data_IF_644716660672
#
_entry.id   IF_644716660672
#
_cell.length_a   1.000
_cell.length_b   1.000
_cell.length_c   1.000
_cell.angle_alpha   90.00
_cell.angle_beta   90.00
_cell.angle_gamma   90.00
#
_symmetry.space_group_name_H-M   'P 1'
#
loop_
_entity.id
_entity.type
_entity.pdbx_description
1 polymer ?
#
# COMPACT_ATOMS: atom_id res chain seq x y z
N UNK A 1 31.84 51.81 37.43
CA UNK A 1 31.91 51.50 36.08
C UNK A 1 33.03 50.83 35.29
N UNK A 2 34.06 51.04 35.74
CA UNK A 2 35.18 50.40 34.44
C UNK A 2 34.95 48.69 35.04
N UNK A 3 34.63 48.26 36.04
CA UNK A 3 34.44 46.93 36.28
C UNK A 3 33.29 45.96 35.34
N UNK A 4 31.66 46.95 35.77
CA UNK A 4 31.48 46.26 34.56
C UNK A 4 31.14 46.02 33.27
N UNK A 5 32.42 47.02 32.74
CA UNK A 5 32.59 46.97 30.83
C UNK A 5 33.68 45.96 31.16
N UNK A 6 34.45 45.46 31.88
CA UNK A 6 35.43 44.31 32.15
C UNK A 6 34.80 43.05 32.28
N UNK A 7 33.35 43.14 32.97
CA UNK A 7 32.57 41.91 32.40
C UNK A 7 32.05 41.84 31.55
N UNK A 8 31.51 42.28 31.08
CA UNK A 8 30.57 42.64 29.48
C UNK A 8 31.84 41.92 28.35
N UNK A 9 33.04 42.55 28.26
CA UNK A 9 34.20 42.46 27.52
C UNK A 9 34.59 40.77 27.67
N UNK A 10 34.35 40.34 28.84
CA UNK A 10 34.76 38.97 29.24
C UNK A 10 33.92 38.26 28.55
N UNK A 11 32.49 38.43 29.09
CA UNK A 11 31.49 37.58 28.52
C UNK A 11 31.28 37.57 26.96
N UNK A 12 31.54 38.48 26.28
CA UNK A 12 31.24 39.00 24.86
C UNK A 12 32.26 37.81 24.13
N UNK A 13 33.62 38.06 24.91
CA UNK A 13 34.60 37.14 24.50
C UNK A 13 34.53 35.58 24.72
N UNK A 14 34.16 35.35 25.91
CA UNK A 14 33.42 33.98 26.29
C UNK A 14 32.62 33.31 24.83
N UNK A 15 31.43 34.25 24.97
CA UNK A 15 30.41 33.94 23.57
C UNK A 15 31.22 33.41 22.13
N UNK A 16 32.06 34.49 21.71
CA UNK A 16 32.68 34.33 20.73
C UNK A 16 33.44 33.28 20.21
N UNK A 17 34.44 32.31 21.26
CA UNK A 17 35.50 31.78 21.68
C UNK A 17 34.48 30.08 21.71
N UNK A 18 33.07 30.26 22.30
CA UNK A 18 32.35 29.46 22.19
C UNK A 18 31.30 28.92 20.76
N UNK A 19 31.16 30.09 20.45
CA UNK A 19 30.96 30.19 18.62
C UNK A 19 31.60 29.73 17.78
N UNK A 20 32.84 30.04 18.24
CA UNK A 20 33.99 29.68 17.17
C UNK A 20 34.70 28.22 16.94
N UNK A 21 34.18 27.73 18.45
CA UNK A 21 34.55 26.53 18.77
C UNK A 21 33.31 25.67 18.52
N UNK A 22 31.89 25.90 18.66
CA UNK A 22 30.69 25.59 17.52
C UNK A 22 30.85 25.28 16.10
N UNK A 23 31.54 26.68 15.50
CA UNK A 23 31.73 26.41 14.03
C UNK A 23 32.58 25.32 13.82
N UNK A 24 33.68 25.05 14.88
CA UNK A 24 34.84 24.02 14.25
C UNK A 24 34.53 22.59 14.26
N UNK A 25 33.78 22.51 15.39
CA UNK A 25 32.71 21.56 15.54
C UNK A 25 31.78 20.88 14.44
N UNK A 26 31.21 22.08 13.80
CA UNK A 26 30.47 22.15 12.26
C UNK A 26 31.31 21.49 11.34
N UNK A 27 32.63 22.17 11.52
CA UNK A 27 32.91 22.07 9.95
C UNK A 27 34.15 20.81 9.93
N UNK A 28 34.48 20.21 11.53
CA UNK A 28 35.38 19.42 11.40
C UNK A 28 34.60 17.99 11.30
N UNK A 29 33.15 18.17 12.17
CA UNK A 29 31.44 16.97 11.59
C UNK A 29 31.35 16.70 9.99
N UNK A 30 31.65 17.99 8.90
CA UNK A 30 31.92 17.81 7.59
C UNK A 30 32.97 17.50 6.76
N UNK A 31 34.25 17.56 7.49
CA UNK A 31 35.59 16.77 6.53
C UNK A 31 35.55 15.32 7.43
N UNK A 32 35.12 14.82 8.46
CA UNK A 32 35.21 13.49 9.19
C UNK A 32 34.47 12.44 7.89
N UNK A 33 33.63 12.74 7.27
CA UNK A 33 33.03 12.11 6.79
C UNK A 33 33.43 11.41 4.76
N UNK A 34 34.59 12.44 4.71
CA UNK A 34 35.27 11.92 3.43
C UNK A 34 36.82 11.10 3.72
N UNK A 35 36.69 9.83 4.09
CA UNK A 35 38.02 8.63 4.71
C UNK A 35 37.20 7.76 4.50
N UNK A 36 37.34 6.82 3.71
CA UNK A 36 36.57 5.79 3.70
C UNK A 36 36.89 4.72 4.44
N UNK A 37 35.81 3.86 5.21
CA UNK A 37 36.37 2.33 5.50
C UNK A 37 34.53 1.93 5.63
N UNK A 38 34.76 0.79 5.27
CA UNK A 38 33.37 -0.36 4.90
C UNK A 38 32.57 -0.18 5.96
N UNK A 39 31.63 -0.76 6.57
CA UNK A 39 31.34 -0.75 7.56
C UNK A 39 29.91 -2.28 7.01
N UNK A 40 30.21 -3.19 7.45
CA UNK A 40 29.25 -4.56 7.33
C UNK A 40 27.95 -4.01 7.21
N UNK A 41 27.44 -4.53 6.10
CA UNK A 41 25.85 -4.61 6.24
C UNK A 41 24.95 -5.70 7.07
N UNK A 42 24.49 -5.27 7.89
CA UNK A 42 23.48 -6.07 9.15
C UNK A 42 22.72 -5.39 9.74
N UNK A 43 22.13 -4.56 8.94
CA UNK A 43 20.74 -3.77 9.39
C UNK A 43 19.89 -3.49 8.90
N UNK A 44 18.87 -3.27 7.68
CA UNK A 44 18.05 -3.47 6.43
C UNK A 44 16.92 -3.90 6.60
N UNK A 45 15.99 -3.62 7.20
CA UNK A 45 14.25 -3.57 7.58
C UNK A 45 13.47 -3.19 6.79
N UNK A 46 14.06 -2.40 5.50
CA UNK A 46 13.83 -1.64 4.89
C UNK A 46 14.27 -2.15 3.14
N UNK A 47 13.40 -3.38 3.22
CA UNK A 47 13.66 -4.49 1.83
C UNK A 47 12.12 -4.14 0.92
N UNK A 48 12.36 -3.67 -0.09
CA UNK A 48 11.49 -3.40 -1.17
C UNK A 48 11.91 -4.73 -2.18
N UNK A 49 11.12 -5.57 -1.88
CA UNK A 49 11.34 -6.72 -2.70
C UNK A 49 11.36 -5.60 -4.42
N UNK A 50 12.83 -5.85 -4.63
CA UNK A 50 12.82 -5.48 -6.20
C UNK A 50 11.79 -6.46 -7.16
N UNK A 51 10.61 -5.97 -7.82
CA UNK A 51 10.05 -6.78 -9.12
C UNK A 51 10.85 -6.04 -9.79
N UNK A 52 11.61 -7.57 -10.66
CA UNK A 52 12.35 -7.12 -11.83
C UNK A 52 11.58 -6.63 -12.64
N UNK A 53 11.64 -5.88 -13.84
CA UNK A 53 11.42 -5.28 -14.46
C UNK A 53 12.91 -5.44 -15.75
N UNK A 54 12.75 -6.42 -16.45
CA UNK A 54 14.25 -6.43 -17.57
C UNK A 54 12.96 -7.69 -18.43
N UNK A 55 12.36 -6.88 -19.44
CA UNK A 55 12.25 -7.68 -20.48
C UNK A 55 12.72 -7.22 -21.40
N UNK A 56 14.10 -8.18 -21.59
CA UNK A 56 15.24 -8.09 -22.45
C UNK A 56 15.49 -9.67 -22.72
N UNK A 57 14.87 -10.53 -23.61
CA UNK A 57 15.55 -11.92 -23.26
C UNK A 57 16.42 -12.23 -24.00
N UNK A 58 17.60 -12.57 -23.46
CA UNK A 58 18.57 -13.41 -23.58
C UNK A 58 18.72 -14.73 -22.73
N UNK A 59 18.49 -15.12 -22.66
CA UNK A 59 18.49 -16.68 -22.42
C UNK A 59 19.52 -17.22 -22.29
N UNK A 60 20.39 -16.83 -20.84
CA UNK A 60 21.80 -17.61 -20.48
C UNK A 60 21.44 -18.57 -19.27
N UNK A 61 21.62 -20.20 -19.68
CA UNK A 61 21.43 -20.89 -18.86
C UNK A 61 22.29 -20.89 -17.82
N UNK A 62 22.48 -20.61 -16.52
CA UNK A 62 22.73 -21.30 -15.52
C UNK A 62 22.29 -22.37 -14.61
N UNK A 63 23.02 -23.02 -14.86
CA UNK A 63 22.85 -24.76 -14.35
C UNK A 63 22.68 -24.64 -13.14
N UNK A 64 20.95 -24.10 -12.48
CA UNK A 64 20.19 -25.11 -11.26
C UNK A 64 19.86 -26.59 -11.62
N UNK A 65 20.45 -27.18 -10.59
CA UNK A 65 20.09 -28.90 -10.46
C UNK A 65 18.67 -28.98 -10.72
N UNK A 66 17.89 -30.38 -11.39
CA UNK A 66 16.76 -30.38 -11.44
C UNK A 66 16.31 -31.38 -10.56
N UNK A 67 14.91 -31.52 -9.83
CA UNK A 67 15.29 -32.01 -9.10
C UNK A 67 14.38 -33.69 -9.19
N UNK A 68 15.10 -34.77 -8.13
CA UNK A 68 14.95 -36.39 -8.67
C UNK A 68 13.72 -36.57 -8.45
N UNK A 69 13.10 -36.98 -9.83
CA UNK A 69 11.42 -37.04 -9.91
C UNK A 69 11.40 -38.60 -9.12
N UNK A 70 12.43 -39.24 -8.65
CA UNK A 70 12.36 -40.53 -7.62
C UNK A 70 11.43 -40.50 -6.90
N UNK A 71 11.26 -39.97 -5.95
CA UNK A 71 10.80 -39.45 -4.58
C UNK A 71 9.06 -38.62 -4.77
N UNK A 72 8.57 -38.76 -5.56
CA UNK A 72 7.10 -37.82 -5.39
C UNK A 72 5.92 -38.82 -5.03
N UNK A 73 5.40 -38.57 -4.17
CA UNK A 73 3.76 -39.34 -3.83
C UNK A 73 3.35 -39.22 -4.48
N UNK A 74 2.87 -39.95 -5.52
CA UNK A 74 1.57 -39.75 -6.56
C UNK A 74 0.00 -40.38 -5.73
N UNK A 75 -0.86 -40.37 -5.91
CA UNK A 75 -2.92 -40.56 -5.65
C UNK A 75 -2.56 -41.45 -6.30
N UNK A 76 -3.02 -42.69 -5.64
CA UNK A 76 -4.07 -43.35 -6.45
C UNK A 76 -5.13 -43.50 -6.72
N UNK A 77 -6.09 -43.63 -7.00
CA UNK A 77 -7.11 -43.38 -7.34
C UNK A 77 -7.68 -44.51 -7.89
N UNK A 78 -9.21 -44.90 -6.77
CA UNK A 78 -10.03 -45.82 -6.56
C UNK A 78 -11.72 -44.95 -7.40
N UNK A 79 -12.57 -45.57 -7.67
CA UNK A 79 -13.89 -45.36 -7.78
C UNK A 79 -14.58 -44.66 -6.82
N UNK A 80 -14.08 -45.17 -5.43
CA UNK A 80 -15.03 -44.13 -4.26
C UNK A 80 -14.28 -43.09 -4.25
N UNK A 81 -14.48 -41.85 -3.53
CA UNK A 81 -13.98 -40.46 -2.94
C UNK A 81 -13.02 -40.81 -2.16
N UNK A 82 -11.64 -40.34 -2.06
CA UNK A 82 -10.03 -40.56 -1.68
C UNK A 82 -9.86 -39.21 -1.13
N UNK A 83 -9.30 -38.85 0.34
CA UNK A 83 -8.59 -37.80 0.53
C UNK A 83 -7.43 -37.85 -0.08
N UNK A 84 -6.83 -37.09 -0.30
CA UNK A 84 -5.21 -36.49 -1.14
C UNK A 84 -4.67 -35.90 0.05
N UNK A 85 -3.52 -36.60 0.44
CA UNK A 85 -2.61 -35.75 1.26
C UNK A 85 -1.36 -34.46 0.52
N UNK A 86 -1.73 -33.47 1.53
CA UNK A 86 -1.31 -32.12 1.44
C UNK A 86 0.45 -32.60 0.45
N UNK A 87 0.18 -32.38 -1.01
CA UNK A 87 1.88 -32.24 -1.50
C UNK A 87 1.83 -33.68 -2.36
N UNK A 88 0.59 -34.53 -1.83
CA UNK A 88 1.05 -35.50 -3.19
C UNK A 88 0.02 -35.14 -4.55
N UNK A 89 1.21 -35.83 -5.41
CA UNK A 89 0.91 -35.56 -6.83
C UNK A 89 -0.55 -36.48 -7.38
N UNK A 90 -1.18 -35.34 -7.67
CA UNK A 90 -2.69 -36.11 -8.38
C UNK A 90 -2.68 -36.48 -10.02
N UNK A 91 -2.41 -37.23 -10.72
CA UNK A 91 -2.67 -37.61 -11.90
C UNK A 91 -4.19 -37.23 -12.90
N UNK A 92 -3.35 -36.59 -13.78
CA UNK A 92 -4.49 -35.74 -14.92
C UNK A 92 -5.84 -36.98 -15.27
N UNK A 93 -6.87 -36.38 -15.62
CA UNK A 93 -8.04 -37.25 -15.43
C UNK A 93 -8.75 -38.14 -14.45
N UNK A 94 -9.08 -37.16 -13.03
CA UNK A 94 -9.57 -37.53 -11.71
C UNK A 94 -10.44 -36.23 -11.55
N UNK A 95 -11.62 -37.04 -10.96
CA UNK A 95 -12.42 -36.26 -10.34
C UNK A 95 -12.21 -35.70 -9.13
N UNK A 96 -11.64 -34.61 -8.80
CA UNK A 96 -11.34 -33.89 -7.97
C UNK A 96 -12.52 -32.81 -7.00
N UNK A 97 -12.97 -33.08 -5.58
CA UNK A 97 -13.59 -32.43 -5.33
C UNK A 97 -12.73 -31.74 -3.90
N UNK A 98 -13.55 -30.64 -3.17
CA UNK A 98 -13.24 -29.92 -1.72
C UNK A 98 -14.27 -30.34 -0.73
N UNK A 99 -14.14 -31.44 0.17
CA UNK A 99 -15.11 -31.69 0.67
C UNK A 99 -15.54 -30.61 2.10
N UNK A 100 -16.76 -29.90 1.73
CA UNK A 100 -16.94 -28.57 2.67
C UNK A 100 -17.24 -28.37 4.11
N UNK A 101 -17.59 -30.15 4.66
CA UNK A 101 -17.68 -30.15 5.93
C UNK A 101 -16.27 -30.57 6.57
N UNK A 102 -15.52 -31.28 5.80
CA UNK A 102 -13.76 -31.31 6.29
C UNK A 102 -13.10 -30.32 6.13
N UNK A 103 -12.90 -29.81 4.98
CA UNK A 103 -11.94 -28.79 4.32
C UNK A 103 -11.05 -29.76 3.86
N UNK A 104 -11.32 -31.18 3.31
CA UNK A 104 -10.65 -31.72 2.60
C UNK A 104 -10.10 -32.04 1.47
N UNK A 105 -9.22 -32.05 0.41
CA UNK A 105 -9.45 -32.14 -0.66
C UNK A 105 -9.46 -34.18 -1.05
N UNK A 106 -10.47 -34.08 -1.89
CA UNK A 106 -10.90 -35.99 -1.85
C UNK A 106 -10.73 -35.97 -3.54
N UNK A 107 -10.06 -36.76 -4.33
CA UNK A 107 -9.85 -37.18 -5.83
C UNK A 107 -10.78 -38.94 -5.94
N UNK A 108 -11.08 -38.84 -6.71
CA UNK A 108 -11.83 -40.25 -7.50
C UNK A 108 -11.31 -40.79 -9.11
N UNK A 109 -11.91 -41.75 -9.08
CA UNK A 109 -11.92 -41.91 -11.07
C UNK A 109 -13.41 -41.66 -11.34
N UNK A 110 -13.45 -41.30 -12.53
CA UNK A 110 -14.17 -40.71 -13.30
C UNK A 110 -15.21 -42.07 -13.75
N UNK A 111 -16.41 -42.07 -13.73
CA UNK A 111 -17.49 -43.06 -14.28
C UNK A 111 -17.70 -43.37 -15.51
N UNK A 112 -17.05 -44.37 -16.22
CA UNK A 112 -17.12 -44.59 -17.47
C UNK A 112 -16.04 -45.36 -17.93
N UNK A 113 -14.55 -44.66 -17.24
CA UNK A 113 -13.25 -45.38 -17.37
C UNK A 113 -13.22 -46.45 -16.86
N UNK A 114 -12.85 -47.62 -18.11
CA UNK A 114 -12.65 -48.95 -17.87
C UNK A 114 -11.35 -48.79 -18.26
N UNK A 115 -10.37 -48.24 -19.12
CA UNK A 115 -9.60 -48.60 -19.83
C UNK A 115 -7.80 -48.36 -19.24
N UNK A 116 -7.60 -48.40 -17.87
CA UNK A 116 -6.11 -47.91 -17.12
C UNK A 116 -5.82 -49.21 -16.66
N UNK A 117 -5.10 -49.57 -17.69
CA UNK A 117 -3.93 -51.38 -17.35
C UNK A 117 -2.92 -50.81 -16.67
N UNK A 118 -2.11 -51.42 -15.44
CA UNK A 118 -1.23 -50.97 -14.70
C UNK A 118 0.20 -51.69 -14.98
N UNK A 119 1.33 -50.77 -15.04
CA UNK A 119 2.85 -52.11 -15.74
C UNK A 119 3.65 -52.34 -14.45
N UNK A 120 4.06 -53.12 -14.52
CA UNK A 120 5.05 -53.05 -14.21
C UNK A 120 6.90 -53.69 -14.46
N UNK A 121 7.70 -52.57 -14.53
CA UNK A 121 8.72 -53.20 -15.11
C UNK A 121 10.25 -52.76 -14.00
N UNK A 122 10.88 -53.97 -13.60
CA UNK A 122 12.23 -53.18 -12.70
C UNK A 122 12.06 -52.03 -11.98
N UNK A 123 11.10 -52.07 -11.12
CA UNK A 123 11.24 -50.85 -10.07
C UNK A 123 10.00 -49.66 -10.52
N UNK A 124 9.90 -49.98 -11.84
CA UNK A 124 9.17 -48.65 -12.36
C UNK A 124 7.48 -48.92 -12.40
N UNK A 125 6.26 -48.42 -12.07
CA UNK A 125 5.30 -48.69 -12.40
C UNK A 125 4.52 -47.31 -12.84
N UNK A 126 3.53 -47.44 -13.60
CA UNK A 126 2.81 -46.39 -14.51
C UNK A 126 1.80 -46.91 -14.88
N UNK A 127 0.71 -46.24 -15.40
CA UNK A 127 -0.62 -46.20 -15.68
C UNK A 127 -0.79 -45.98 -17.37
N UNK A 128 -1.05 -46.78 -18.24
CA UNK A 128 -1.20 -46.67 -19.38
C UNK A 128 -2.67 -46.40 -19.80
N UNK A 129 -3.10 -45.75 -20.55
CA UNK A 129 -4.34 -45.46 -21.37
C UNK A 129 -4.26 -46.23 -22.29
N UNK A 130 -5.01 -47.82 -22.49
CA UNK A 130 -4.95 -48.28 -23.72
C UNK A 130 -5.92 -47.99 -24.83
N UNK A 131 -6.86 -46.68 -25.24
CA UNK A 131 -7.80 -46.33 -26.13
C UNK A 131 -6.84 -44.75 -26.92
N UNK A 132 -5.92 -44.44 -26.50
CA UNK A 132 -5.44 -44.09 -27.26
C UNK A 132 -4.10 -44.36 -28.27
N UNK A 133 -4.08 -44.73 -29.31
CA UNK A 133 -2.97 -45.37 -30.06
C UNK A 133 -1.32 -43.95 -30.35
N UNK A 134 -0.95 -44.97 -29.47
CA UNK A 134 0.55 -44.24 -29.06
C UNK A 134 1.71 -44.75 -30.32
N UNK A 135 1.74 -43.18 -31.10
CA UNK A 135 3.07 -43.73 -31.40
C UNK A 135 4.88 -44.04 -30.94
N UNK A 136 4.77 -44.97 -31.90
CA UNK A 136 6.54 -45.23 -30.71
C UNK A 136 7.12 -43.76 -31.46
N UNK A 137 8.89 -43.83 -30.77
CA UNK A 137 9.43 -43.27 -31.33
C UNK A 137 10.03 -43.25 -32.76
N UNK A 138 10.09 -44.05 -33.20
CA UNK A 138 10.07 -44.85 -34.74
C UNK A 138 9.21 -44.45 -35.38
N UNK A 139 7.89 -44.85 -35.34
CA UNK A 139 6.59 -43.76 -35.79
C UNK A 139 6.50 -42.22 -35.94
N UNK A 140 6.88 -41.03 -34.51
CA UNK A 140 7.53 -40.32 -34.99
C UNK A 140 8.05 -39.61 -35.53
N UNK A 141 9.26 -40.39 -35.67
CA UNK A 141 10.33 -39.95 -37.17
C UNK A 141 10.40 -40.36 -38.08
N UNK A 142 9.20 -41.46 -38.03
CA UNK A 142 8.54 -42.13 -40.14
C UNK A 142 7.67 -40.50 -40.19
N UNK A 143 6.69 -40.34 -39.32
CA UNK A 143 5.97 -38.94 -39.50
C UNK A 143 6.66 -37.63 -39.33
N UNK A 144 7.80 -37.27 -39.03
CA UNK A 144 8.53 -36.36 -39.13
C UNK A 144 9.74 -36.09 -40.53
N UNK A 145 9.18 -37.44 -41.09
CA UNK A 145 9.98 -37.48 -42.61
C UNK A 145 9.17 -37.13 -43.49
N UNK A 146 7.73 -37.70 -43.48
CA UNK A 146 6.68 -37.17 -43.84
C UNK A 146 6.20 -36.20 -44.62
N UNK A 147 6.26 -34.88 -43.19
CA UNK A 147 6.22 -33.64 -42.79
C UNK A 147 7.20 -32.81 -43.54
N UNK A 148 8.56 -33.42 -43.74
CA UNK A 148 9.12 -32.96 -44.71
C UNK A 148 9.11 -32.32 -46.47
N UNK A 149 8.45 -33.79 -46.73
CA UNK A 149 8.10 -34.26 -47.89
C UNK A 149 6.41 -33.83 -48.56
N UNK A 150 5.78 -33.10 -48.19
CA UNK A 150 4.55 -32.81 -48.67
C UNK A 150 4.73 -31.06 -48.67
N UNK A 151 4.96 -31.14 -50.21
CA UNK A 151 5.21 -29.58 -51.05
C UNK A 151 3.57 -28.87 -50.27
N UNK A 152 3.65 -27.80 -50.11
CA UNK A 152 2.46 -27.20 -49.72
C UNK A 152 1.34 -27.09 -50.96
N UNK A 153 0.58 -27.89 -50.30
CA UNK A 153 -0.61 -27.50 -51.81
C UNK A 153 -1.19 -25.91 -51.74
N UNK A 154 -2.15 -26.27 -53.26
CA UNK A 154 -2.62 -25.21 -53.80
C UNK A 154 -3.57 -24.55 -52.77
N UNK A 155 -4.39 -25.55 -52.61
CA UNK A 155 -5.21 -25.23 -51.35
C UNK A 155 -5.04 -24.52 -49.76
N UNK A 156 -4.14 -24.45 -49.13
CA UNK A 156 -3.38 -24.35 -48.13
C UNK A 156 -3.05 -22.81 -48.51
N UNK A 157 -2.30 -23.14 -49.68
CA UNK A 157 -1.69 -21.16 -50.45
C UNK A 157 -3.09 -20.64 -50.15
N UNK A 158 -4.02 -21.14 -51.26
CA UNK A 158 -5.32 -20.05 -51.29
C UNK A 158 -6.24 -19.87 -50.30
N UNK A 159 -6.02 -20.57 -48.62
CA UNK A 159 -6.79 -20.07 -47.28
C UNK A 159 -5.82 -19.10 -46.45
N UNK A 160 -4.79 -19.47 -46.91
CA UNK A 160 -3.69 -18.03 -46.09
C UNK A 160 -3.88 -16.65 -47.03
N UNK A 161 -3.63 -17.04 -48.54
CA UNK A 161 -4.05 -15.53 -49.19
C UNK A 161 -5.84 -15.47 -49.44
N UNK A 162 -6.72 -16.04 -48.58
CA UNK A 162 -8.32 -15.34 -48.84
C UNK A 162 -8.14 -14.66 -47.37
N UNK A 163 -7.38 -15.28 -46.29
CA UNK A 163 -7.35 -14.52 -45.33
C UNK A 163 -6.18 -13.29 -45.06
N UNK A 164 -5.72 -13.27 -45.63
CA UNK A 164 -4.43 -12.01 -45.93
C UNK A 164 -5.15 -11.28 -46.86
N UNK A 165 -6.39 -11.62 -47.26
CA UNK A 165 -7.08 -10.64 -48.41
C UNK A 165 -8.61 -10.04 -47.41
N UNK A 166 -8.37 -10.53 -46.33
CA UNK A 166 -9.32 -10.23 -44.91
C UNK A 166 -9.26 -9.22 -44.13
N UNK A 167 -7.54 -8.84 -43.81
CA UNK A 167 -7.06 -8.29 -43.13
C UNK A 167 -6.04 -7.48 -43.74
N UNK A 168 -6.38 -6.51 -43.13
CA UNK A 168 -4.67 -5.17 -43.25
C UNK A 168 -3.76 -5.37 -42.94
N UNK A 169 -2.32 -5.82 -43.93
CA UNK A 169 -1.07 -5.75 -43.20
C UNK A 169 -1.22 -4.96 -42.19
N UNK A 170 -0.18 -5.69 -41.21
CA UNK A 170 0.51 -4.49 -39.80
C UNK A 170 0.97 -3.74 -40.69
N UNK A 171 2.02 -3.29 -41.45
CA UNK A 171 2.18 -2.68 -42.14
C UNK A 171 1.29 -1.35 -42.58
N UNK A 172 -0.01 -1.53 -43.09
CA UNK A 172 -0.73 -0.88 -43.54
C UNK A 172 -1.58 -0.79 -42.68
N UNK A 173 -1.95 -1.05 -41.47
CA UNK A 173 -2.34 -0.64 -39.93
C UNK A 173 -1.79 0.72 -39.48
N UNK A 174 -0.05 0.14 -39.16
CA UNK A 174 0.70 1.09 -38.56
C UNK A 174 0.99 2.42 -39.24
N UNK A 175 0.63 2.48 -40.76
CA UNK A 175 0.25 3.40 -41.73
C UNK A 175 -0.70 4.35 -41.47
N UNK A 176 -2.11 3.73 -41.89
CA UNK A 176 -3.19 4.61 -41.31
C UNK A 176 -3.50 4.97 -40.02
N UNK A 177 -2.73 4.12 -38.86
CA UNK A 177 -2.90 5.09 -37.90
C UNK A 177 -1.51 6.45 -37.31
N UNK A 178 -1.02 5.91 -38.78
CA UNK A 178 0.19 7.19 -38.79
C UNK A 178 -0.22 8.17 -39.63
N UNK A 179 -1.31 7.92 -40.63
CA UNK A 179 -2.28 8.96 -41.10
C UNK A 179 -3.07 9.46 -40.54
N UNK A 180 -3.78 8.69 -39.89
CA UNK A 180 -4.65 9.50 -38.63
C UNK A 180 -3.37 10.59 -37.46
N UNK A 181 -4.09 11.33 -37.74
CA UNK A 181 -3.05 12.08 -36.29
C UNK A 181 -3.71 12.22 -35.13
N UNK A 182 -3.70 11.16 -34.63
CA UNK A 182 -3.83 10.72 -33.33
C UNK A 182 -2.52 10.61 -32.64
N UNK A 183 -2.08 11.94 -32.29
CA UNK A 183 -1.08 12.15 -31.30
C UNK A 183 -1.76 11.43 -29.74
N UNK A 184 -1.43 9.81 -30.00
CA UNK A 184 -1.68 8.38 -28.82
C UNK A 184 -0.47 9.17 -27.80
N UNK A 185 -0.02 10.16 -27.21
CA UNK A 185 1.23 9.34 -26.50
C UNK A 185 0.69 8.95 -25.08
N UNK A 186 2.00 7.60 -24.91
CA UNK A 186 1.44 7.46 -23.74
C UNK A 186 1.46 7.61 -22.56
N UNK A 187 1.16 7.45 -21.46
CA UNK A 187 1.49 8.03 -20.10
C UNK A 187 2.34 8.53 -20.10
N UNK A 188 3.40 7.11 -20.43
CA UNK A 188 5.25 7.51 -19.90
C UNK A 188 5.79 8.71 -20.56
N UNK A 189 5.54 8.76 -22.24
CA UNK A 189 5.99 9.64 -23.09
C UNK A 189 5.13 11.26 -21.93
N UNK A 190 3.95 11.09 -21.65
CA UNK A 190 3.88 12.41 -21.17
C UNK A 190 4.15 12.89 -19.81
N UNK A 191 4.23 11.95 -19.30
CA UNK A 191 5.10 11.93 -17.62
C UNK A 191 6.46 12.39 -18.19
N UNK A 192 7.40 11.76 -18.95
CA UNK A 192 8.55 12.38 -19.05
C UNK A 192 8.47 13.71 -19.65
N UNK A 193 7.53 13.98 -20.77
CA UNK A 193 7.53 15.11 -21.20
C UNK A 193 7.15 16.67 -20.74
N UNK A 194 6.11 16.31 -19.80
CA UNK A 194 5.66 17.16 -18.24
C UNK A 194 6.78 17.19 -17.08
N UNK A 195 7.57 16.09 -16.69
CA UNK A 195 8.75 16.46 -16.31
C UNK A 195 9.79 17.44 -16.43
N UNK A 196 10.30 16.90 -17.32
CA UNK A 196 11.33 18.15 -18.58
C UNK A 196 10.73 19.17 -18.53
N UNK A 197 9.29 19.82 -18.85
CA UNK A 197 9.02 21.28 -18.67
C UNK A 197 9.24 21.53 -17.08
N UNK A 198 8.70 20.86 -16.26
CA UNK A 198 8.78 21.33 -14.57
C UNK A 198 10.56 21.85 -14.76
N UNK A 199 11.45 21.35 -15.26
CA UNK A 199 13.12 21.24 -14.72
C UNK A 199 12.92 22.94 -15.57
N UNK A 200 12.43 23.16 -16.56
CA UNK A 200 12.78 24.34 -17.33
C UNK A 200 12.58 25.44 -16.37
N UNK A 201 13.91 26.66 -16.52
CA UNK A 201 13.66 27.76 -15.19
C UNK A 201 12.91 28.75 -16.07
N UNK A 202 12.27 28.85 -16.97
CA UNK A 202 11.19 29.35 -17.74
C UNK A 202 10.18 29.80 -17.57
N UNK A 203 9.73 28.96 -17.20
CA UNK A 203 7.89 28.80 -16.21
C UNK A 203 8.03 29.66 -14.83
N UNK A 204 6.52 30.21 -15.42
CA UNK A 204 6.01 31.67 -14.15
C UNK A 204 5.65 29.95 -13.02
N UNK A 205 5.43 30.89 -11.61
CA UNK A 205 5.05 30.09 -10.82
C UNK A 205 3.48 28.97 -11.38
N UNK A 206 2.59 29.77 -12.00
CA UNK A 206 0.98 29.58 -12.29
C UNK A 206 1.11 28.37 -13.93
N UNK A 207 2.06 28.72 -14.16
CA UNK A 207 2.21 27.31 -14.83
C UNK A 207 2.89 26.44 -14.64
N UNK A 208 3.80 26.59 -13.89
CA UNK A 208 4.30 25.30 -12.98
C UNK A 208 3.03 24.19 -11.87
N UNK A 209 1.76 25.31 -11.66
CA UNK A 209 1.26 24.89 -11.07
C UNK A 209 0.35 23.75 -12.21
N UNK A 210 0.06 24.55 -13.03
CA UNK A 210 -1.31 23.43 -14.12
C UNK A 210 -0.62 22.48 -14.68
N UNK A 211 1.13 22.24 -14.93
CA UNK A 211 1.67 21.13 -14.91
C UNK A 211 1.83 20.19 -14.09
N UNK A 212 2.22 20.49 -12.44
CA UNK A 212 2.04 19.70 -11.26
C UNK A 212 0.68 19.24 -11.19
N UNK A 213 -0.61 19.93 -11.48
CA UNK A 213 -1.88 19.79 -11.35
C UNK A 213 -1.99 18.36 -12.66
N UNK A 214 -1.62 18.76 -14.00
CA UNK A 214 -2.03 17.34 -14.86
C UNK A 214 -0.85 16.14 -14.47
N UNK A 215 0.07 16.56 -13.82
CA UNK A 215 1.08 15.11 -13.48
C UNK A 215 -0.14 14.76 -12.28
N UNK A 216 -0.43 15.42 -11.56
CA UNK A 216 -1.25 14.74 -10.63
C UNK A 216 -2.62 13.40 -11.07
N UNK A 217 -3.10 14.01 -12.23
CA UNK A 217 -3.84 12.99 -12.73
C UNK A 217 -3.47 11.80 -13.35
N UNK A 218 -2.15 11.69 -13.80
CA UNK A 218 -1.08 10.65 -14.30
C UNK A 218 -0.42 9.62 -13.07
N UNK A 219 -0.30 10.24 -11.60
CA UNK A 219 0.48 9.61 -10.58
C UNK A 219 -0.44 8.82 -9.59
N UNK A 220 -1.99 9.36 -9.86
CA UNK A 220 -2.80 7.92 -9.48
C UNK A 220 -2.57 6.47 -10.00
N UNK A 221 -2.38 6.47 -10.79
CA UNK A 221 -1.29 5.03 -11.29
C UNK A 221 -0.10 4.50 -10.60
N UNK A 222 -0.03 3.42 -10.08
CA UNK A 222 0.89 3.09 -9.27
C UNK A 222 2.12 3.04 -9.78
N UNK A 223 2.11 2.71 -11.52
CA UNK A 223 3.58 2.40 -12.68
C UNK A 223 4.09 3.44 -12.53
N UNK A 224 2.72 4.56 -13.11
CA UNK A 224 3.40 5.77 -13.45
C UNK A 224 3.61 6.75 -12.28
N UNK A 225 3.22 6.56 -11.02
CA UNK A 225 4.57 7.23 -9.17
C UNK A 225 5.67 6.33 -9.32
N UNK A 226 6.01 5.23 -9.78
CA UNK A 226 6.68 5.03 -9.83
C UNK A 226 8.48 5.48 -10.81
N UNK A 227 7.25 5.55 -11.99
CA UNK A 227 7.95 5.76 -13.17
C UNK A 227 8.48 7.53 -12.54
N UNK A 228 7.79 8.57 -12.44
CA UNK A 228 8.09 9.34 -11.97
C UNK A 228 9.04 10.33 -10.76
N UNK A 229 9.10 8.57 -10.03
CA UNK A 229 9.95 8.56 -9.10
C UNK A 229 11.18 8.29 -9.49
N UNK A 230 11.57 7.49 -10.27
CA UNK A 230 12.95 6.85 -10.71
C UNK A 230 13.47 8.08 -12.27
N UNK A 231 13.09 8.91 -12.97
CA UNK A 231 13.15 9.92 -13.48
C UNK A 231 13.86 11.04 -12.56
N UNK A 232 12.97 11.20 -11.10
CA UNK A 232 13.68 11.96 -10.32
C UNK A 232 12.65 13.05 -10.59
N UNK A 233 11.46 12.73 -10.85
CA UNK A 233 10.13 13.72 -10.84
C UNK A 233 10.11 14.36 -9.21
N UNK A 234 10.32 13.27 -8.37
CA UNK A 234 9.83 13.73 -6.77
C UNK A 234 10.77 14.45 -6.22
N UNK A 235 12.17 14.84 -6.49
CA UNK A 235 12.72 15.49 -5.85
C UNK A 235 12.38 17.26 -6.21
N UNK A 236 11.84 17.08 -6.93
CA UNK A 236 11.48 18.15 -8.05
C UNK A 236 10.34 18.70 -6.59
N UNK A 237 9.38 17.66 -6.49
CA UNK A 237 8.45 18.16 -6.39
C UNK A 237 8.81 18.45 -4.36
N UNK A 238 9.56 17.83 -3.64
CA UNK A 238 10.34 18.18 -2.42
C UNK A 238 10.87 19.55 -2.38
N UNK A 239 11.48 19.87 -3.20
CA UNK A 239 12.22 21.44 -3.37
C UNK A 239 10.88 22.20 -3.39
N UNK A 240 9.57 21.94 -4.13
CA UNK A 240 9.00 23.27 -4.28
C UNK A 240 7.94 23.14 -2.56
N UNK A 241 8.03 21.61 -1.76
CA UNK A 241 7.28 21.99 -0.21
C UNK A 241 7.36 22.98 0.30
N UNK A 242 8.19 23.58 0.55
CA UNK A 242 8.67 25.22 1.29
C UNK A 242 8.68 26.43 -0.03
N UNK A 243 7.95 26.27 -0.74
CA UNK A 243 7.87 27.27 -1.83
C UNK A 243 7.24 28.93 -1.35
N UNK A 244 7.19 29.62 -1.51
CA UNK A 244 6.50 31.00 -1.29
C UNK A 244 5.17 30.71 -1.28
N UNK A 245 4.92 30.93 -2.37
CA UNK A 245 3.36 30.58 -2.84
C UNK A 245 2.42 29.21 -2.17
N UNK A 246 1.67 29.53 -1.74
CA UNK A 246 0.65 28.78 -1.03
C UNK A 246 -0.09 27.66 -2.09
N UNK A 247 0.11 27.85 -3.45
CA UNK A 247 -0.54 27.22 -4.12
C UNK A 247 0.58 26.29 -4.25
N UNK A 248 1.61 26.50 -4.90
CA UNK A 248 2.76 25.65 -5.22
C UNK A 248 2.95 24.64 -3.97
N UNK A 249 2.82 25.02 -2.83
CA UNK A 249 2.98 24.10 -1.14
C UNK A 249 1.60 23.26 -1.52
N UNK A 250 0.62 23.66 -2.01
CA UNK A 250 -0.96 22.70 -1.39
C UNK A 250 -0.62 21.60 -3.03
N UNK A 251 0.03 22.20 -4.01
CA UNK A 251 0.14 21.13 -4.99
C UNK A 251 1.10 19.85 -5.00
N UNK A 252 2.27 20.64 -4.91
CA UNK A 252 3.30 20.05 -4.34
C UNK A 252 2.98 18.53 -3.22
N UNK A 253 2.11 19.30 -2.04
CA UNK A 253 1.42 18.61 -0.99
C UNK A 253 0.84 17.24 -1.40
N UNK A 254 -0.21 17.60 -2.60
CA UNK A 254 -1.06 16.79 -3.24
C UNK A 254 -0.37 15.56 -4.33
N UNK A 255 0.59 16.29 -4.77
CA UNK A 255 1.33 15.16 -5.91
C UNK A 255 2.17 14.23 -5.10
N UNK A 256 2.54 15.03 -4.38
CA UNK A 256 3.25 13.88 -2.93
C UNK A 256 2.05 12.86 -2.31
N UNK A 257 1.27 13.56 -1.64
CA UNK A 257 0.22 12.55 -1.08
C UNK A 257 -0.37 10.64 -2.31
N UNK A 258 -0.60 11.40 -3.73
CA UNK A 258 -1.00 10.83 -4.46
C UNK A 258 -0.25 9.50 -4.76
N UNK A 259 0.74 9.57 -5.08
CA UNK A 259 2.08 9.15 -5.47
C UNK A 259 2.57 8.37 -4.04
N UNK A 260 2.59 8.64 -3.35
CA UNK A 260 2.33 8.18 -2.10
C UNK A 260 0.96 6.76 -1.70
N UNK A 261 0.13 7.19 -1.86
CA UNK A 261 -1.07 5.79 -2.03
C UNK A 261 -0.68 5.01 -2.20
N UNK A 262 -0.70 3.92 -1.37
CA UNK A 262 -0.40 2.17 -1.55
C UNK A 262 0.82 2.17 -2.46
N UNK A 263 1.81 2.97 -2.39
CA UNK A 263 3.10 2.59 -2.99
C UNK A 263 4.14 2.64 -1.89
N UNK A 264 4.86 1.44 -1.71
CA UNK A 264 5.83 1.21 -0.58
C UNK A 264 7.20 2.16 -1.52
N UNK A 265 7.26 1.80 -2.71
CA UNK A 265 8.50 2.54 -2.97
C UNK A 265 8.99 3.50 -3.56
N UNK A 266 7.80 4.61 -3.54
CA UNK A 266 8.10 5.97 -3.43
C UNK A 266 7.71 6.21 -1.64
N UNK A 267 7.09 5.78 -1.09
CA UNK A 267 6.98 5.92 0.10
C UNK A 267 8.67 5.63 0.91
N UNK A 268 9.61 4.84 0.70
CA UNK A 268 10.64 4.43 1.30
C UNK A 268 11.45 5.76 0.44
N UNK A 269 11.42 5.99 -0.96
CA UNK A 269 12.34 7.46 -1.33
C UNK A 269 12.12 8.57 -0.45
N UNK A 270 10.60 8.69 -0.23
CA UNK A 270 10.13 10.05 0.19
C UNK A 270 10.98 10.04 1.82
N UNK A 271 10.64 9.04 2.18
CA UNK A 271 11.13 8.77 3.80
C UNK A 271 12.80 9.16 4.00
N UNK A 272 13.33 8.21 3.34
CA UNK A 272 15.43 8.76 3.20
C UNK A 272 15.59 10.20 2.63
N UNK A 273 14.57 10.62 2.13
CA UNK A 273 14.37 12.14 1.71
C UNK A 273 14.27 13.48 2.57
N UNK A 274 13.61 12.60 3.82
CA UNK A 274 13.71 13.69 4.78
C UNK A 274 11.72 14.08 5.05
N UNK A 275 11.02 13.75 4.06
CA UNK A 275 9.54 14.29 3.26
C UNK A 275 8.77 14.03 5.20
N UNK A 276 8.87 12.54 5.45
CA UNK A 276 7.96 12.84 7.14
C UNK A 276 8.49 13.92 8.01
N UNK A 277 9.64 14.17 8.17
CA UNK A 277 10.05 15.54 8.94
C UNK A 277 9.60 17.02 8.34
N UNK A 278 9.45 17.00 7.10
CA UNK A 278 8.72 18.28 6.45
C UNK A 278 7.45 18.00 7.02
N UNK A 279 6.96 16.93 6.84
CA UNK A 279 5.41 17.28 7.04
C UNK A 279 4.84 17.62 8.39
N UNK A 280 5.82 16.81 9.69
CA UNK A 280 5.23 16.89 10.84
C UNK A 280 5.92 18.28 10.78
N UNK A 281 6.75 18.93 10.75
CA UNK A 281 6.84 20.47 10.65
C UNK A 281 5.92 21.61 10.64
N UNK A 282 5.66 21.42 9.28
CA UNK A 282 4.58 21.95 8.02
C UNK A 282 3.64 21.92 8.53
N UNK A 283 3.12 20.91 9.02
CA UNK A 283 1.80 21.31 9.94
C UNK A 283 1.54 21.95 10.99
N UNK A 284 2.20 21.98 11.86
CA UNK A 284 2.42 22.95 13.28
C UNK A 284 2.76 24.37 12.65
N UNK A 285 3.24 24.49 11.57
CA UNK A 285 3.69 26.32 11.04
C UNK A 285 2.79 26.44 10.26
N UNK A 286 2.28 25.69 9.29
CA UNK A 286 1.46 26.51 7.95
C UNK A 286 0.47 27.11 8.59
N UNK A 287 0.00 27.96 7.44
CA UNK A 287 -1.16 29.29 8.26
C UNK A 287 -2.45 28.70 7.19
N UNK A 288 -1.66 28.73 6.20
CA UNK A 288 -3.05 28.30 4.80
C UNK A 288 -3.64 26.34 5.28
N UNK A 289 -5.15 27.57 5.33
CA UNK A 289 -5.94 26.22 5.36
C UNK A 289 -6.19 25.15 4.35
N UNK A 290 -5.89 25.37 3.01
CA UNK A 290 -6.00 24.23 2.08
C UNK A 290 -4.73 23.66 2.01
N UNK A 291 -3.33 24.76 2.14
CA UNK A 291 -1.81 23.70 2.24
C UNK A 291 -2.28 22.85 3.46
N UNK A 292 -2.57 23.08 4.66
CA UNK A 292 -2.74 22.27 6.07
C UNK A 292 -3.20 20.96 5.34
N UNK A 293 -4.59 20.94 4.83
CA UNK A 293 -5.71 19.97 4.34
C UNK A 293 -4.53 19.39 3.33
N UNK A 294 -3.93 19.82 2.60
CA UNK A 294 -2.86 18.86 1.46
C UNK A 294 -1.89 17.89 2.08
N UNK A 295 -0.94 19.00 3.20
CA UNK A 295 -0.45 18.22 3.69
C UNK A 295 -0.71 16.87 4.63
N UNK A 296 -2.10 17.07 5.67
CA UNK A 296 -2.63 16.01 6.43
C UNK A 296 -2.75 14.86 5.50
N UNK A 297 -3.16 15.28 4.40
CA UNK A 297 -3.60 14.26 3.10
C UNK A 297 -2.41 13.35 3.02
N UNK A 298 -1.26 14.02 2.41
CA UNK A 298 -0.09 13.38 2.14
C UNK A 298 1.01 13.24 3.22
N UNK A 299 0.59 13.25 4.25
CA UNK A 299 1.34 12.55 5.64
C UNK A 299 0.48 11.52 5.76
N UNK A 300 -1.16 11.45 5.94
CA UNK A 300 -2.03 10.14 6.18
C UNK A 300 -1.53 9.24 5.31
N UNK A 301 -1.15 9.59 3.81
CA UNK A 301 -0.87 8.91 2.55
C UNK A 301 0.64 7.61 2.73
N UNK A 302 1.44 8.43 3.69
CA UNK A 302 2.81 8.26 3.98
C UNK A 302 2.71 6.76 5.15
N UNK A 303 1.93 7.55 6.25
CA UNK A 303 2.07 6.40 7.37
C UNK A 303 1.17 5.28 7.34
N UNK A 304 -0.08 5.39 6.44
CA UNK A 304 -1.00 4.49 6.21
C UNK A 304 -0.08 3.37 5.99
N UNK A 305 -0.17 1.99 6.15
CA UNK A 305 0.21 0.69 5.72
C UNK A 305 1.65 0.90 5.76
N UNK A 306 2.42 1.87 6.78
CA UNK A 306 3.76 1.61 6.29
C UNK A 306 4.36 1.90 8.14
N UNK A 307 4.34 0.79 8.54
CA UNK A 307 5.02 0.75 10.21
C UNK A 307 6.39 1.16 10.25
N UNK A 308 7.21 1.08 9.38
CA UNK A 308 8.43 2.16 9.80
C UNK A 308 8.21 3.77 9.27
N UNK A 309 7.02 4.03 9.15
CA UNK A 309 7.00 5.51 9.10
C UNK A 309 5.92 5.37 10.23
N UNK A 310 5.21 4.73 10.57
CA UNK A 310 4.04 5.35 12.10
C UNK A 310 5.57 5.35 13.05
N UNK A 311 6.69 4.49 13.26
CA UNK A 311 7.37 4.24 14.48
C UNK A 311 8.06 5.99 14.02
N UNK A 312 8.42 6.46 12.80
CA UNK A 312 9.42 7.79 12.70
C UNK A 312 8.62 8.97 12.74
N UNK A 313 7.40 8.71 12.80
CA UNK A 313 6.21 9.51 13.06
C UNK A 313 5.94 9.61 14.30
N UNK A 314 5.88 8.71 15.12
CA UNK A 314 5.86 8.68 16.53
C UNK A 314 7.67 9.19 17.41
N UNK A 315 8.28 9.11 16.72
CA UNK A 315 9.53 9.54 17.00
C UNK A 315 9.89 10.89 17.00
N UNK A 316 9.18 11.35 16.07
CA UNK A 316 9.29 12.95 15.68
C UNK A 316 7.82 13.76 16.58
N UNK A 317 7.16 12.81 17.33
CA UNK A 317 5.91 13.66 17.96
C UNK A 317 4.87 14.09 16.82
N UNK A 318 4.58 13.30 15.90
CA UNK A 318 4.02 13.20 15.13
C UNK A 318 2.45 13.69 15.28
N UNK A 319 2.28 12.58 16.46
CA UNK A 319 0.79 12.50 18.04
C UNK A 319 0.45 13.71 18.45
N UNK A 320 1.48 14.58 18.56
CA UNK A 320 1.74 15.86 19.53
C UNK A 320 1.07 16.86 18.56
N UNK A 321 1.49 17.10 17.08
CA UNK A 321 1.27 17.97 16.02
C UNK A 321 -0.78 17.87 15.82
N UNK A 322 -0.49 16.07 15.29
CA UNK A 322 -2.27 15.67 15.61
C UNK A 322 -3.66 16.44 16.57
N UNK A 323 -2.95 15.85 17.81
CA UNK A 323 -3.86 16.54 18.61
C UNK A 323 -4.55 18.24 18.98
N UNK A 324 -3.32 19.09 18.47
CA UNK A 324 -3.07 20.05 18.33
C UNK A 324 -3.90 20.70 17.24
N UNK A 325 -4.24 19.63 15.77
CA UNK A 325 -4.86 20.42 14.78
C UNK A 325 -6.42 20.26 15.21
N UNK A 326 -6.88 19.81 16.07
CA UNK A 326 -8.27 19.81 17.06
C UNK A 326 -8.67 21.83 17.78
N UNK A 327 -9.03 22.79 16.53
CA UNK A 327 -9.01 24.13 16.69
C UNK A 327 -9.67 24.48 17.83
N UNK A 328 -10.80 23.14 18.31
CA UNK A 328 -11.41 23.25 20.22
C UNK A 328 -11.56 22.23 20.20
N UNK A 329 -11.04 21.37 21.59
CA UNK A 329 -11.70 20.62 22.13
C UNK A 329 -13.55 20.08 21.71
N UNK A 330 -13.85 19.18 20.97
CA UNK A 330 -15.09 19.19 21.22
C UNK A 330 -16.09 19.86 19.85
N UNK A 331 -15.28 20.31 18.87
CA UNK A 331 -15.69 20.49 17.44
C UNK A 331 -14.68 20.04 16.33
N UNK A 332 -15.78 19.29 15.62
CA UNK A 332 -15.43 18.56 14.24
C UNK A 332 -16.14 20.02 12.68
N UNK A 333 -15.89 21.29 13.14
CA UNK A 333 -16.28 22.09 12.54
C UNK A 333 -15.19 22.55 11.51
N UNK A 334 -14.11 22.08 11.14
CA UNK A 334 -13.22 22.16 10.33
C UNK A 334 -13.06 20.59 9.73
N UNK A 335 -12.76 20.26 8.34
CA UNK A 335 -12.40 19.16 7.66
C UNK A 335 -11.18 18.33 8.11
N UNK A 336 -10.80 19.43 8.59
CA UNK A 336 -8.77 19.02 9.22
C UNK A 336 -9.34 17.85 10.17
N UNK A 337 -9.76 18.22 11.19
CA UNK A 337 -10.16 17.71 12.71
C UNK A 337 -11.02 15.91 11.99
N UNK A 338 -11.84 16.35 10.94
CA UNK A 338 -12.66 14.85 10.77
C UNK A 338 -11.26 14.03 10.18
N UNK A 339 -10.25 14.51 9.13
CA UNK A 339 -9.32 14.00 8.27
C UNK A 339 -8.48 12.88 9.69
N UNK A 340 -8.07 14.15 10.29
CA UNK A 340 -6.77 13.69 11.28
C UNK A 340 -7.57 12.26 12.63
N UNK A 341 -9.20 12.58 12.67
CA UNK A 341 -9.83 11.16 13.56
C UNK A 341 -10.03 10.55 12.99
N UNK A 342 -10.22 10.31 11.43
CA UNK A 342 -10.29 8.93 10.62
C UNK A 342 -8.57 8.73 10.45
N UNK A 343 -7.60 9.44 10.06
CA UNK A 343 -6.32 8.49 10.29
C UNK A 343 -6.02 8.29 11.60
N UNK A 344 -5.97 8.22 12.45
CA UNK A 344 -5.61 7.85 13.91
C UNK A 344 -7.08 6.60 13.78
N UNK A 345 -8.11 6.47 13.43
CA UNK A 345 -8.77 4.91 13.60
C UNK A 345 -8.21 3.87 12.34
N UNK A 346 -7.50 4.57 11.55
CA UNK A 346 -7.20 3.84 10.08
C UNK A 346 -6.40 2.69 11.26
N UNK A 347 -5.29 3.72 11.54
CA UNK A 347 -3.44 3.43 11.91
C UNK A 347 -4.14 2.40 13.35
N UNK A 348 -5.38 2.46 14.23
CA UNK A 348 -5.49 1.65 15.13
C UNK A 348 -6.55 0.29 14.60
N UNK A 349 -7.50 0.50 12.95
CA UNK A 349 -7.62 -0.88 12.11
C UNK A 349 -6.60 -1.56 11.46
N UNK A 350 -5.46 -0.60 11.22
CA UNK A 350 -4.45 -1.28 10.69
C UNK A 350 -3.45 -1.82 11.92
N UNK A 351 -3.23 -1.56 13.31
CA UNK A 351 -2.42 -2.55 14.26
C UNK A 351 -3.74 -3.85 14.41
N UNK A 352 -4.75 -3.56 14.59
CA UNK A 352 -5.54 -4.87 14.99
C UNK A 352 -6.05 -5.69 13.49
N UNK A 353 -5.90 -5.18 12.49
CA UNK A 353 -6.51 -6.49 11.45
C UNK A 353 -4.88 -7.43 11.41
N UNK A 354 -3.41 -6.92 11.35
CA UNK A 354 -2.83 -7.44 11.68
C UNK A 354 -2.66 -8.72 12.34
N UNK A 355 -2.85 -8.43 13.42
CA UNK A 355 -3.26 -9.03 14.90
C UNK A 355 -4.09 -10.34 14.53
N UNK A 356 -5.26 -10.09 13.58
CA UNK A 356 -6.07 -10.86 13.70
C UNK A 356 -5.83 -11.90 12.17
N UNK A 357 -4.95 -11.86 11.44
CA UNK A 357 -4.75 -12.79 10.40
C UNK A 357 -3.49 -13.40 10.58
N UNK A 358 -3.33 -14.24 11.55
CA UNK A 358 -1.77 -14.82 10.79
C UNK A 358 -1.73 -16.62 11.12
N UNK A 359 -0.93 -17.38 9.88
CA UNK A 359 -0.77 -18.50 9.33
C UNK A 359 0.46 -18.37 8.00
N UNK A 360 0.92 -16.97 7.96
CA UNK A 360 2.13 -17.03 7.05
C UNK A 360 3.44 -16.74 7.29
N UNK A 361 4.39 -16.72 6.92
CA UNK A 361 6.06 -16.20 7.60
C UNK A 361 6.24 -14.85 6.76
N UNK A 362 5.78 -14.19 5.90
CA UNK A 362 5.89 -12.63 5.71
C UNK A 362 4.84 -11.46 6.50
N UNK A 363 3.45 -12.62 6.97
CA UNK A 363 2.71 -11.59 7.70
C UNK A 363 3.57 -11.69 9.43
N UNK A 364 4.74 -12.39 9.94
CA UNK A 364 4.90 -12.69 11.01
C UNK A 364 6.07 -11.12 10.73
N UNK A 365 6.73 -11.06 9.76
CA UNK A 365 8.10 -10.17 10.44
C UNK A 365 6.47 -8.84 10.24
N UNK A 366 5.91 -8.98 9.31
CA UNK A 366 5.49 -7.32 9.44
C UNK A 366 4.41 -7.11 10.75
N UNK A 367 3.77 -8.39 11.21
CA UNK A 367 3.16 -8.33 12.62
C UNK A 367 4.18 -7.87 13.80
N UNK A 368 5.63 -8.40 13.81
CA UNK A 368 6.63 -7.77 15.08
C UNK A 368 6.64 -6.71 14.18
N UNK A 369 7.18 -5.75 13.35
CA UNK A 369 6.97 -4.24 13.25
C UNK A 369 5.70 -3.66 14.14
N UNK A 370 4.44 -3.94 13.56
CA UNK A 370 3.28 -3.44 13.85
C UNK A 370 3.43 -3.59 15.66
N UNK A 371 3.56 -4.58 16.17
CA UNK A 371 3.42 -4.78 17.77
C UNK A 371 5.22 -4.06 18.31
N UNK A 372 6.25 -3.70 17.67
CA UNK A 372 7.43 -2.89 18.18
C UNK A 372 6.63 -1.68 18.51
N UNK A 373 5.71 -0.86 17.71
CA UNK A 373 5.29 0.22 17.87
C UNK A 373 3.84 0.23 18.88
N UNK A 374 4.13 1.18 19.90
CA UNK A 374 3.02 1.71 20.58
C UNK A 374 2.41 2.39 20.32
N UNK A 375 1.41 2.30 19.63
CA UNK A 375 0.77 3.14 19.04
C UNK A 375 -0.17 3.74 19.95
N UNK A 376 -0.95 2.68 20.67
CA UNK A 376 -1.73 2.90 22.12
C UNK A 376 -1.23 3.91 22.89
N UNK A 377 0.15 3.77 23.58
CA UNK A 377 0.63 4.87 24.53
C UNK A 377 0.87 6.14 23.88
N UNK A 378 1.29 6.30 22.87
CA UNK A 378 1.24 7.35 21.69
C UNK A 378 0.22 8.42 21.60
N UNK A 379 -1.58 7.67 21.54
CA UNK A 379 -2.64 8.23 21.75
C UNK A 379 -3.13 8.67 23.32
N UNK A 380 -3.05 7.80 24.07
CA UNK A 380 -3.22 7.81 25.51
C UNK A 380 -2.22 9.68 25.82
N UNK A 381 -0.78 9.20 25.61
CA UNK A 381 -0.18 10.70 26.11
C UNK A 381 -0.61 12.01 25.43
N UNK A 382 -0.92 11.64 24.14
CA UNK A 382 -1.13 12.69 23.66
C UNK A 382 -2.84 13.33 23.83
N UNK A 383 -3.43 12.92 24.82
CA UNK A 383 -5.01 13.23 25.36
C UNK A 383 -5.62 12.78 24.04
N UNK A 384 -5.73 11.97 23.32
CA UNK A 384 -6.94 11.57 22.38
C UNK A 384 -8.00 10.81 22.99
N UNK A 385 -8.02 10.34 24.54
CA UNK A 385 -9.27 10.01 25.29
C UNK A 385 -10.51 11.17 25.31
N UNK A 386 -9.40 12.05 26.05
CA UNK A 386 -10.47 13.56 26.25
C UNK A 386 -10.91 14.34 24.54
N UNK A 387 -10.03 14.40 23.60
CA UNK A 387 -10.53 14.59 22.31
C UNK A 387 -11.33 14.06 21.68
N UNK A 388 -11.48 12.21 21.61
CA UNK A 388 -12.41 11.81 21.70
C UNK A 388 -14.01 11.71 22.27
N UNK A 389 -13.94 11.68 24.09
CA UNK A 389 -14.73 12.25 24.66
C UNK A 389 -15.55 13.50 24.54
N UNK A 390 -14.80 14.41 23.94
CA UNK A 390 -15.30 15.78 23.62
C UNK A 390 -16.05 15.92 22.58
N UNK A 391 -15.49 14.94 21.31
CA UNK A 391 -15.88 15.05 20.15
C UNK A 391 -17.82 14.55 20.16
N UNK A 392 -17.78 13.37 20.97
CA UNK A 392 -18.98 12.43 21.18
C UNK A 392 -19.77 13.36 22.39
N UNK A 393 -19.95 14.31 22.75
CA UNK A 393 -20.38 14.90 23.54
C UNK A 393 -21.06 15.78 22.60
N UNK A 394 -20.68 16.63 21.25
CA UNK A 394 -20.60 17.32 20.61
C UNK A 394 -21.43 16.93 19.11
N UNK A 395 -21.83 15.82 19.03
CA UNK A 395 -22.28 15.36 17.99
C UNK A 395 -22.82 16.22 16.82
N UNK A 396 -22.62 16.76 15.83
CA UNK A 396 -23.47 17.59 14.63
C UNK A 396 -24.36 16.86 14.48
N UNK A 397 -25.58 17.75 14.53
CA UNK A 397 -26.94 17.60 13.68
C UNK A 397 -26.95 17.22 12.49
N UNK A 398 -26.89 16.30 12.01
CA UNK A 398 -27.81 15.28 10.65
C UNK A 398 -26.78 15.67 9.08
N UNK A 399 -26.07 16.56 9.15
CA UNK A 399 -25.23 16.95 7.96
C UNK A 399 -23.56 16.11 7.89
N UNK A 400 -23.78 14.82 8.75
CA UNK A 400 -22.59 14.41 8.46
C UNK A 400 -22.36 12.75 9.72
N UNK A 401 -22.98 12.24 8.52
CA UNK A 401 -23.33 10.56 8.90
C UNK A 401 -21.37 10.14 9.11
N UNK A 402 -20.64 10.46 7.99
CA UNK A 402 -19.23 9.92 7.71
C UNK A 402 -18.61 9.83 9.34
N UNK A 403 -18.83 11.61 9.60
CA UNK A 403 -18.08 11.67 10.90
C UNK A 403 -18.87 11.39 11.71
N UNK A 404 -20.12 11.21 12.00
CA UNK A 404 -20.53 10.02 13.80
C UNK A 404 -20.02 8.97 13.45
N UNK A 405 -19.55 8.01 12.20
CA UNK A 405 -19.52 6.98 11.91
C UNK A 405 -17.88 6.80 12.21
N UNK A 406 -17.01 7.99 12.26
CA UNK A 406 -15.68 7.91 11.99
C UNK A 406 -15.85 8.37 14.25
N UNK A 407 -16.47 9.12 14.69
CA UNK A 407 -16.25 9.24 16.12
C UNK A 407 -16.60 7.83 16.68
N UNK A 408 -18.04 6.92 16.16
CA UNK A 408 -18.31 5.75 17.13
C UNK A 408 -17.09 5.13 17.04
N UNK A 409 -16.21 4.71 15.98
CA UNK A 409 -15.26 4.00 15.94
C UNK A 409 -14.21 4.31 16.33
N UNK A 410 -14.05 5.38 16.63
CA UNK A 410 -12.97 5.48 17.29
C UNK A 410 -12.98 5.31 18.88
N UNK A 411 -14.24 5.79 19.22
CA UNK A 411 -14.52 5.55 20.73
C UNK A 411 -14.52 3.59 20.77
N UNK A 412 -15.50 2.83 19.55
CA UNK A 412 -15.42 1.55 19.88
C UNK A 412 -13.79 1.30 20.28
N UNK A 413 -12.56 1.65 19.78
CA UNK A 413 -11.45 1.03 19.50
C UNK A 413 -10.91 1.87 20.66
N UNK A 414 -10.92 2.86 21.60
CA UNK A 414 -10.60 3.05 22.42
C UNK A 414 -11.38 2.78 23.65
N UNK A 415 -12.30 2.51 23.83
CA UNK A 415 -13.69 1.91 24.77
C UNK A 415 -12.68 1.25 26.22
N UNK A 416 -11.80 1.07 26.02
CA UNK A 416 -10.96 0.06 27.37
C UNK A 416 -9.87 0.71 28.06
N UNK A 417 -9.57 1.25 27.33
CA UNK A 417 -8.17 2.08 27.76
C UNK A 417 -8.75 4.00 28.17
N UNK A 418 -9.87 4.70 27.27
CA UNK A 418 -10.24 5.47 27.83
C UNK A 418 -11.65 5.16 28.69
N UNK A 419 -12.12 4.22 28.92
CA UNK A 419 -13.32 4.40 30.10
C UNK A 419 -13.41 5.22 31.24
N UNK A 420 -12.32 5.82 31.98
CA UNK A 420 -12.68 6.39 32.77
C UNK A 420 -12.98 8.25 32.58
N UNK A 421 -12.55 8.41 31.27
CA UNK A 421 -12.99 9.77 30.46
C UNK A 421 -14.63 9.57 29.90
N UNK A 422 -14.65 8.33 29.32
CA UNK A 422 -15.84 8.17 28.86
C UNK A 422 -17.46 7.87 29.71
N UNK A 423 -17.15 7.34 30.71
CA UNK A 423 -17.69 7.63 31.68
C UNK A 423 -18.90 8.35 31.72
N UNK A 424 -18.76 9.95 31.29
CA UNK A 424 -19.07 11.04 31.50
C UNK A 424 -20.09 11.10 30.64
N UNK A 425 -20.00 10.43 29.66
CA UNK A 425 -20.64 10.94 28.16
C UNK A 425 -21.85 9.20 28.28
N UNK A 426 -22.02 8.34 29.31
CA UNK A 426 -23.21 7.45 28.67
C UNK A 426 -24.17 7.65 28.14
N UNK A 427 -24.83 8.63 28.48
CA UNK A 427 -26.23 9.35 28.59
C UNK A 427 -26.31 9.54 27.05
N UNK A 428 -25.26 10.21 26.51
CA UNK A 428 -25.42 10.58 25.08
C UNK A 428 -25.12 9.44 24.06
N UNK A 429 -24.48 8.37 24.76
CA UNK A 429 -24.51 7.60 23.76
C UNK A 429 -25.59 6.54 23.42
N UNK A 430 -26.79 6.52 24.87
CA UNK A 430 -27.43 6.27 24.32
C UNK A 430 -28.92 7.06 23.62
N UNK A 431 -28.91 8.61 24.22
CA UNK A 431 -29.60 9.35 23.64
C UNK A 431 -28.94 9.37 21.77
N UNK A 432 -28.11 8.99 21.27
CA UNK A 432 -27.28 8.65 20.17
C UNK A 432 -28.44 7.62 19.36
N UNK A 433 -27.83 6.63 19.90
CA UNK A 433 -28.38 5.35 19.57
C UNK A 433 -30.00 5.39 19.36
N UNK A 434 -30.48 5.83 20.53
CA UNK A 434 -32.03 5.80 20.13
C UNK A 434 -32.47 6.79 18.84
N UNK A 435 -31.84 7.79 18.69
CA UNK A 435 -31.85 8.81 17.30
C UNK A 435 -31.42 7.59 16.38
N UNK A 436 -30.56 7.21 16.46
CA UNK A 436 -29.90 6.51 15.11
C UNK A 436 -31.05 5.26 14.58
N UNK A 437 -31.68 4.52 15.97
CA UNK A 437 -32.35 3.68 15.73
C UNK A 437 -33.84 4.38 15.05
N UNK A 438 -34.28 5.50 15.20
CA UNK A 438 -35.90 6.31 14.72
C UNK A 438 -35.33 6.51 13.37
N UNK A 439 -33.89 7.30 12.93
CA UNK A 439 -34.06 7.19 11.70
C UNK A 439 -33.70 6.21 10.51
N UNK A 440 -33.37 4.29 11.20
CA UNK A 440 -33.04 3.48 10.64
C UNK A 440 -34.70 2.72 10.84
N UNK A 441 -35.26 3.22 11.55
CA UNK A 441 -37.20 2.93 12.04
C UNK A 441 -37.90 3.82 10.49
N UNK A 442 -37.65 5.06 10.48
CA UNK A 442 -38.06 5.50 9.27
C UNK A 442 -37.15 5.49 7.96
N UNK A 443 -36.60 4.76 7.31
CA UNK A 443 -36.16 4.21 6.10
C UNK A 443 -35.13 3.11 6.35
N UNK A 444 -35.74 1.62 6.80
CA UNK A 444 -35.66 0.17 6.75
C UNK A 444 -34.30 -0.05 5.56
N UNK A 445 -34.30 0.47 4.39
CA UNK A 445 -33.20 -0.03 3.72
C UNK A 445 -31.68 0.63 4.25
N UNK A 446 -31.88 1.43 4.66
CA UNK A 446 -30.42 2.04 5.21
C UNK A 446 -29.89 1.32 6.46
N UNK A 447 -29.28 0.17 6.04
CA UNK A 447 -28.77 -0.26 7.28
C UNK A 447 -27.48 -0.16 8.11
N UNK A 448 -26.85 1.08 7.45
CA UNK A 448 -25.86 2.36 7.76
C UNK A 448 -26.42 2.68 9.28
N UNK A 449 -27.51 3.08 9.60
CA UNK A 449 -28.18 3.40 10.89
C UNK A 449 -28.25 2.28 12.24
N UNK A 450 -28.77 1.58 11.18
CA UNK A 450 -28.63 0.06 12.29
C UNK A 450 -27.27 0.00 12.80
N UNK A 451 -26.18 -0.44 11.99
CA UNK A 451 -24.94 -0.63 12.56
C UNK A 451 -24.00 0.65 13.19
N UNK A 452 -24.84 1.62 13.00
CA UNK A 452 -24.37 2.88 13.81
C UNK A 452 -24.56 2.89 15.11
N UNK A 453 -26.07 2.65 14.81
CA UNK A 453 -27.23 2.44 16.43
C UNK A 453 -26.34 1.46 17.32
N UNK A 454 -26.09 -0.03 16.60
CA UNK A 454 -25.85 -0.98 17.19
C UNK A 454 -24.17 -0.36 18.24
N UNK A 455 -23.27 -0.15 17.05
CA UNK A 455 -21.83 0.54 17.83
C UNK A 455 -22.36 1.11 19.29
N UNK A 456 -23.10 2.75 19.15
CA UNK A 456 -23.52 3.05 19.72
C UNK A 456 -24.17 2.63 21.23
N UNK A 457 -24.99 1.24 20.99
CA UNK A 457 -25.73 0.49 22.15
C UNK A 457 -24.54 -0.22 22.96
N UNK A 458 -23.40 -0.85 21.67
CA UNK A 458 -22.30 -1.55 22.38
C UNK A 458 -21.31 -0.52 23.66
N UNK A 459 -21.42 0.81 22.96
CA UNK A 459 -20.57 1.47 23.82
C UNK A 459 -21.10 1.57 25.00
N UNK A 460 -22.59 2.47 24.68
CA UNK A 460 -23.33 2.12 26.33
C UNK A 460 -23.36 1.56 27.64
N UNK A 461 -24.24 -0.32 26.92
CA UNK A 461 -23.67 -1.25 27.78
C UNK A 461 -22.10 -1.82 28.58
N UNK A 462 -21.56 -1.47 27.80
CA UNK A 462 -19.70 -1.45 28.05
C UNK A 462 -19.83 -0.13 29.36
N UNK A 463 -20.04 1.00 29.13
CA UNK A 463 -19.40 1.95 30.39
C UNK A 463 -20.80 1.73 31.39
N UNK A 464 -21.98 1.37 30.93
CA UNK A 464 -22.57 1.02 32.34
C UNK A 464 -22.18 0.00 32.99
N UNK A 465 -22.07 -1.23 32.49
CA UNK A 465 -20.97 -2.62 33.21
C UNK A 465 -20.13 -2.24 34.22
N UNK A 466 -19.18 -0.90 33.56
CA UNK A 466 -17.85 -0.42 34.46
C UNK A 466 -18.46 0.73 34.78
N UNK A 467 -19.82 0.59 35.63
CA UNK A 467 -19.98 1.64 36.43
C UNK A 467 -20.86 0.65 37.68
N UNK A 468 -21.02 -0.36 37.39
CA UNK A 468 -21.53 -1.64 38.26
C UNK A 468 -20.43 -2.21 38.97
N UNK A 469 -18.99 -2.27 38.46
CA UNK A 469 -18.14 -2.67 39.28
C UNK A 469 -17.34 -1.42 39.99
#
# INVERSE_FOLDING_TARGET
MQGLLLWVRVLTCVSLVLFSISCYNMVVRSEVEVGGREPDSQTGALTVVPESEDEDATVTTEDEAMPDFRTMDVFYPTKDWQEVKPGQAIPKGLHVRLNVQTGQREAKLMDGDNGLKYWTQGGKQGIVNTEKEYFTPEDLKKALKEFKVNKIDDEDTERMEKVKRKYKSYEELKKDLEGLHMDIKTDRETILELTDMLNSSSLDTTERVDIMETLLDYLHQIDNAILFCDIGGMKMVIQSLNHSSADMRSISSSLLATALQNNPKVKVYCIEAGVLHHFVRALSTEVDLNVRKRLLFALSAMVRNFPYAQTKFGELGGFSVLSKLFVSPGSVEDATSERTLSLVVDLMEEHESVTKKNKDHSAEELLKQYQEFPLHDHLLQNGFCEIVGNLLENIPPREYESTTEIMLKAAMKMKDQCAPQFKGHAAKFKSLQDHLLELYLQDTEFEFYRDLSEMANNLFDFLKEKDEL
#
